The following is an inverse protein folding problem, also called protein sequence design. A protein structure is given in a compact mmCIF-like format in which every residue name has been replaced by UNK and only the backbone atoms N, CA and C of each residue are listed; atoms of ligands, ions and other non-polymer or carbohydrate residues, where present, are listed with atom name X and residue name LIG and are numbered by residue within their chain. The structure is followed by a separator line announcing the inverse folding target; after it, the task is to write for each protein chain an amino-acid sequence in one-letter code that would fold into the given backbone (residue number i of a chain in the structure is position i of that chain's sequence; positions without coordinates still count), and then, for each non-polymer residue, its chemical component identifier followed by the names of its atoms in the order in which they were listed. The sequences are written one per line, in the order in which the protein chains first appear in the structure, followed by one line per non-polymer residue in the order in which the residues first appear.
data_IF_834553099842
#
_entry.id   IF_834553099842
#
_cell.length_a   1.000
_cell.length_b   1.000
_cell.length_c   1.000
_cell.angle_alpha   90.00
_cell.angle_beta   90.00
_cell.angle_gamma   90.00
#
_symmetry.space_group_name_H-M   'P 1'
#
loop_
_entity.id
_entity.type
_entity.pdbx_description
1 polymer ?
#
# COMPACT_ATOMS: atom_id res chain seq x y z
N UNK A 1 -5.81 -3.13 21.25
CA UNK A 1 -7.26 -3.02 21.69
C UNK A 1 -8.20 -2.19 20.86
N UNK A 2 -9.43 -2.67 20.18
CA UNK A 2 -10.39 -1.56 19.11
C UNK A 2 -10.82 -0.84 20.00
N UNK A 3 -10.57 0.72 19.24
CA UNK A 3 -11.49 1.66 20.27
C UNK A 3 -12.01 2.33 18.94
N UNK A 4 -13.59 3.21 19.69
CA UNK A 4 -14.16 4.23 18.61
C UNK A 4 -13.64 5.44 18.99
N UNK A 5 -13.32 6.20 18.06
CA UNK A 5 -13.17 7.82 18.49
C UNK A 5 -13.47 8.76 17.30
N UNK A 6 -13.60 9.97 18.17
CA UNK A 6 -14.27 11.22 17.09
C UNK A 6 -12.94 11.67 16.87
N UNK A 7 -13.03 12.30 15.81
CA UNK A 7 -11.59 13.19 15.42
C UNK A 7 -12.57 14.69 14.77
N UNK A 8 -11.60 15.57 14.58
CA UNK A 8 -11.63 16.89 14.35
C UNK A 8 -11.50 17.66 12.72
N UNK A 9 -10.91 16.44 12.37
CA UNK A 9 -10.58 16.62 10.95
C UNK A 9 -10.60 15.69 10.38
N UNK A 10 -10.59 15.03 9.49
CA UNK A 10 -10.95 13.78 8.39
C UNK A 10 -9.53 14.05 7.46
N UNK A 11 -9.40 14.99 6.65
CA UNK A 11 -8.47 15.63 5.55
C UNK A 11 -6.92 16.15 6.46
N UNK A 12 -6.22 14.82 6.77
CA UNK A 12 -4.56 15.20 7.18
C UNK A 12 -3.38 15.31 6.28
N UNK A 13 -2.59 15.74 6.20
CA UNK A 13 -1.33 15.73 5.31
C UNK A 13 -0.05 15.06 5.31
N UNK A 14 0.42 14.43 4.45
CA UNK A 14 2.07 13.75 4.58
C UNK A 14 2.81 14.74 3.71
N UNK A 15 4.16 14.41 4.20
CA UNK A 15 5.14 15.34 3.53
C UNK A 15 6.09 14.39 3.41
N UNK A 16 5.97 14.25 1.51
CA UNK A 16 7.18 12.88 1.02
C UNK A 16 8.30 14.01 0.78
N UNK A 17 9.68 13.31 0.93
CA UNK A 17 10.81 13.64 0.77
C UNK A 17 11.17 14.77 -0.15
N UNK A 18 10.23 14.35 -1.26
CA UNK A 18 10.35 15.70 -2.72
C UNK A 18 9.86 17.20 -2.17
N UNK A 19 9.64 17.29 -0.62
CA UNK A 19 8.94 18.57 -0.63
C UNK A 19 7.61 18.88 -0.70
N UNK A 20 7.23 17.70 -1.37
CA UNK A 20 5.43 17.85 -1.54
C UNK A 20 4.67 18.01 -0.68
N UNK A 21 3.81 18.18 -0.73
CA UNK A 21 1.94 17.75 0.57
C UNK A 21 1.25 17.30 -0.18
N UNK A 22 1.00 15.96 0.64
CA UNK A 22 -0.13 15.03 0.08
C UNK A 22 -1.81 15.49 0.80
N UNK A 23 -2.39 15.57 0.54
CA UNK A 23 -3.50 15.32 1.08
C UNK A 23 -4.09 14.30 1.66
N UNK A 24 -4.40 13.44 2.52
CA UNK A 24 -4.34 11.87 2.69
C UNK A 24 -5.77 11.86 3.88
N UNK A 25 -6.90 11.14 3.67
CA UNK A 25 -7.43 10.47 4.51
C UNK A 25 -7.31 9.34 4.74
N UNK A 26 -6.87 8.79 6.10
CA UNK A 26 -7.08 7.86 6.68
C UNK A 26 -8.27 7.72 7.83
N UNK A 27 -8.84 6.43 7.48
CA UNK A 27 -10.56 6.28 8.17
C UNK A 27 -10.09 5.41 9.73
N UNK A 28 -8.95 4.64 9.51
CA UNK A 28 -7.90 3.95 11.11
C UNK A 28 -7.03 4.65 11.21
N UNK A 29 -6.39 4.31 12.60
CA UNK A 29 -5.47 4.74 13.06
C UNK A 29 -4.70 3.21 13.22
N UNK A 30 -3.53 2.69 13.00
CA UNK A 30 -3.24 1.54 13.26
C UNK A 30 -3.64 0.69 12.10
N UNK A 31 -2.95 -0.82 12.01
CA UNK A 31 -3.10 -1.64 10.97
C UNK A 31 -2.93 -2.92 10.84
N UNK A 32 -3.33 -3.91 10.91
CA UNK A 32 -3.97 -5.33 11.15
C UNK A 32 -3.51 -6.27 10.13
N UNK A 33 -2.85 -6.30 9.33
CA UNK A 33 -2.40 -6.77 8.23
C UNK A 33 -0.52 -7.22 8.50
N UNK A 34 -0.22 -6.43 9.70
CA UNK A 34 0.94 -6.98 10.78
C UNK A 34 1.94 -7.23 9.84
N UNK A 35 2.83 -6.08 8.47
CA UNK A 35 3.85 -6.53 8.10
C UNK A 35 5.38 -6.16 9.32
N UNK A 36 5.90 -6.92 9.11
CA UNK A 36 7.11 -6.84 9.81
C UNK A 36 8.10 -5.86 9.84
N UNK A 37 7.89 -5.44 8.28
CA UNK A 37 8.66 -4.39 7.75
C UNK A 37 8.35 -2.60 7.52
N UNK A 38 6.67 -2.62 7.77
CA UNK A 38 5.88 -1.71 8.09
C UNK A 38 7.01 -0.07 8.35
N UNK A 39 6.89 0.49 7.79
CA UNK A 39 7.68 1.96 8.47
C UNK A 39 7.00 2.46 9.65
N UNK A 40 5.48 2.18 9.89
CA UNK A 40 4.68 3.16 11.00
C UNK A 40 4.98 2.23 12.20
N UNK A 41 6.03 1.17 12.35
CA UNK A 41 6.30 0.12 13.77
C UNK A 41 7.48 1.29 14.30
N UNK A 42 7.92 2.05 14.39
CA UNK A 42 8.25 2.83 15.44
C UNK A 42 7.19 3.24 16.45
N UNK A 43 5.94 3.55 16.32
CA UNK A 43 4.63 3.46 16.76
C UNK A 43 4.45 2.32 17.26
N UNK A 44 4.92 1.51 18.63
CA UNK A 44 4.70 0.97 19.34
C UNK A 44 3.16 0.14 19.67
N UNK A 45 2.36 1.09 19.23
CA UNK A 45 1.21 0.49 19.47
C UNK A 45 0.55 0.64 17.80
N UNK A 46 0.98 0.11 17.14
CA UNK A 46 0.43 0.34 15.55
C UNK A 46 -0.13 -0.75 14.86
N UNK A 47 0.26 -1.81 15.49
CA UNK A 47 -0.69 -3.69 15.23
C UNK A 47 -1.21 -4.14 16.16
N UNK A 48 -1.41 -3.30 17.66
CA UNK A 48 -1.88 -3.56 19.20
C UNK A 48 -3.22 -2.99 18.99
N UNK A 49 -3.23 -1.43 18.82
CA UNK A 49 -3.76 -0.81 18.78
C UNK A 49 -5.04 -0.31 17.60
N UNK A 50 -5.71 -0.03 17.45
CA UNK A 50 -6.67 0.74 16.32
C UNK A 50 -7.72 1.34 16.79
N UNK A 51 -7.59 2.43 16.33
CA UNK A 51 -8.63 3.69 16.74
C UNK A 51 -9.57 3.66 15.07
N UNK A 52 -10.78 3.74 15.29
CA UNK A 52 -11.59 4.04 14.55
C UNK A 52 -12.35 4.83 14.38
N UNK A 53 -12.66 6.06 13.49
CA UNK A 53 -12.63 7.23 13.06
C UNK A 53 -14.01 7.63 13.04
N UNK A 54 -14.91 7.24 13.78
CA UNK A 54 -16.38 6.47 13.61
C UNK A 54 -17.00 8.11 12.84
N UNK A 55 -17.00 9.20 13.26
CA UNK A 55 -17.21 10.11 12.47
C UNK A 55 -16.70 10.77 10.86
N UNK A 56 -15.80 10.52 10.75
CA UNK A 56 -14.64 10.78 9.64
C UNK A 56 -15.25 11.15 8.33
N UNK A 57 -16.29 10.48 8.21
CA UNK A 57 -17.12 10.83 6.61
C UNK A 57 -18.23 11.98 6.87
N UNK A 58 -18.17 12.69 8.04
CA UNK A 58 -19.39 13.42 8.47
C UNK A 58 -18.43 15.02 8.31
N UNK A 59 -17.34 14.40 9.17
CA UNK A 59 -16.01 15.97 8.90
C UNK A 59 -16.03 15.82 7.32
N UNK A 60 -15.38 14.69 7.30
CA UNK A 60 -14.97 14.89 5.14
C UNK A 60 -15.74 15.56 5.10
N UNK A 61 -17.00 15.55 4.87
CA UNK A 61 -18.46 16.47 4.10
C UNK A 61 -18.24 17.77 3.98
N UNK A 62 -18.20 18.28 5.39
CA UNK A 62 -17.69 19.80 5.82
C UNK A 62 -16.74 19.96 5.34
N UNK A 63 -15.67 19.43 5.25
CA UNK A 63 -13.67 19.99 5.01
C UNK A 63 -14.15 19.84 3.28
N UNK A 64 -14.84 19.48 2.71
CA UNK A 64 -14.85 19.18 1.49
C UNK A 64 -15.30 20.21 0.94
N UNK A 65 -16.41 21.15 1.22
CA UNK A 65 -17.13 22.34 0.85
C UNK A 65 -16.45 23.51 0.12
N UNK A 66 -14.91 23.41 0.74
CA UNK A 66 -13.99 24.18 0.30
C UNK A 66 -12.66 23.65 -0.33
N UNK A 67 -12.70 22.42 -0.58
CA UNK A 67 -11.69 21.79 -1.58
C UNK A 67 -11.33 22.29 -2.49
N UNK A 68 -10.34 22.14 -2.69
CA UNK A 68 -9.55 22.83 -4.44
C UNK A 68 -9.93 21.16 -5.25
N UNK A 69 -10.68 21.22 -6.04
CA UNK A 69 -11.41 20.09 -6.82
C UNK A 69 -9.80 19.51 -7.71
N UNK A 70 -8.94 20.01 -8.29
CA UNK A 70 -7.68 19.39 -8.97
C UNK A 70 -6.71 18.80 -8.00
N UNK A 71 -6.96 18.78 -6.69
CA UNK A 71 -6.14 18.04 -5.72
C UNK A 71 -6.33 16.60 -5.70
N UNK A 72 -5.46 16.13 -5.74
CA UNK A 72 -5.79 14.66 -5.52
C UNK A 72 -5.21 13.73 -4.05
N UNK A 73 -6.32 13.21 -3.61
CA UNK A 73 -6.68 12.85 -2.10
C UNK A 73 -6.26 11.51 -1.93
N UNK A 74 -4.93 11.37 -1.59
CA UNK A 74 -4.64 9.87 -1.04
C UNK A 74 -5.55 9.10 0.02
N UNK A 75 -5.74 7.96 0.21
CA UNK A 75 -6.50 7.18 1.13
C UNK A 75 -6.27 6.12 1.42
N UNK A 76 -6.13 5.77 2.68
CA UNK A 76 -5.25 4.57 2.90
C UNK A 76 -3.68 5.14 3.12
N UNK A 77 -2.94 5.88 3.34
CA UNK A 77 -1.30 6.28 3.56
C UNK A 77 -1.28 5.87 4.94
N UNK A 78 -1.96 6.26 6.44
CA UNK A 78 -1.27 5.62 7.61
C UNK A 78 -2.85 4.87 7.84
N UNK A 79 -3.03 4.08 6.99
CA UNK A 79 -4.17 2.68 7.55
C UNK A 79 -3.89 1.52 6.34
N UNK A 80 -4.38 0.56 6.72
CA UNK A 80 -5.14 -0.08 5.40
C UNK A 80 -6.73 0.09 5.65
N UNK A 81 -7.08 0.52 4.21
CA UNK A 81 -8.85 0.93 3.90
C UNK A 81 -9.58 -0.13 3.89
N UNK A 82 -9.03 -1.39 3.60
CA UNK A 82 -9.80 -2.61 3.35
C UNK A 82 -9.57 -4.00 4.00
N UNK A 83 -8.73 -3.71 5.38
CA UNK A 83 -8.52 -4.48 6.25
C UNK A 83 -10.14 -5.03 7.06
N UNK A 84 -9.58 -6.15 7.42
CA UNK A 84 -11.11 -6.74 7.66
C UNK A 84 -11.94 -5.75 8.27
N UNK A 85 -11.89 -5.30 9.43
CA UNK A 85 -12.83 -4.24 10.47
C UNK A 85 -13.88 -3.09 9.81
N UNK A 86 -13.17 -3.42 7.89
CA UNK A 86 -14.03 -2.35 7.19
C UNK A 86 -14.85 -2.83 6.72
N UNK A 87 -15.81 -4.60 7.18
CA UNK A 87 -16.38 -4.89 6.40
C UNK A 87 -18.23 -4.40 7.49
N UNK A 88 -17.72 -4.22 8.56
CA UNK A 88 -18.39 -3.84 9.98
C UNK A 88 -18.61 -2.32 9.95
N UNK A 89 -17.53 -1.48 9.34
CA UNK A 89 -17.62 0.02 9.81
C UNK A 89 -18.04 0.60 8.59
N UNK A 90 -17.37 0.31 7.42
CA UNK A 90 -17.59 0.56 5.83
C UNK A 90 -17.22 2.35 6.27
N UNK A 91 -16.13 2.84 6.97
CA UNK A 91 -15.71 4.00 6.46
C UNK A 91 -15.09 4.57 5.31
N UNK A 92 -14.21 3.30 5.03
CA UNK A 92 -13.62 3.07 3.05
C UNK A 92 -14.50 3.94 2.13
N UNK A 93 -15.73 3.15 2.22
CA UNK A 93 -17.10 3.42 1.42
C UNK A 93 -17.59 4.97 1.61
N UNK A 94 -17.80 5.00 2.83
CA UNK A 94 -18.34 6.28 3.06
C UNK A 94 -17.58 7.48 2.81
N UNK A 95 -16.26 7.20 3.32
CA UNK A 95 -15.36 8.56 2.68
C UNK A 95 -15.36 8.75 1.33
N UNK A 96 -15.40 7.42 0.19
CA UNK A 96 -15.58 7.22 -1.45
C UNK A 96 -16.42 7.87 -2.00
N UNK A 97 -18.23 7.94 -1.08
CA UNK A 97 -18.84 8.33 -1.51
C UNK A 97 -18.87 9.75 -1.23
N UNK A 98 -18.56 10.42 -0.52
CA UNK A 98 -18.03 11.84 -0.39
C UNK A 98 -17.33 12.80 -1.61
N UNK A 99 -16.21 11.50 -1.50
CA UNK A 99 -14.99 12.39 -2.54
C UNK A 99 -16.07 12.17 -4.32
N UNK A 100 -16.82 10.76 -4.67
CA UNK A 100 -17.34 10.60 -5.48
C UNK A 100 -18.49 11.99 -5.87
N UNK A 101 -19.08 11.95 -4.89
CA UNK A 101 -19.99 13.20 -4.92
C UNK A 101 -19.52 14.72 -5.67
N UNK A 102 -18.38 15.03 -5.43
CA UNK A 102 -17.73 16.07 -5.77
C UNK A 102 -16.48 15.56 -7.41
N UNK A 103 -17.07 14.45 -7.33
CA UNK A 103 -15.77 14.20 -8.69
C UNK A 103 -13.92 14.33 -8.64
N UNK A 104 -13.55 14.43 -7.32
CA UNK A 104 -12.48 14.53 -6.81
C UNK A 104 -11.59 13.42 -7.29
N UNK A 105 -10.45 13.76 -7.49
CA UNK A 105 -9.07 13.18 -7.90
C UNK A 105 -8.68 11.97 -6.26
N UNK A 106 -8.49 10.73 -6.67
CA UNK A 106 -8.53 9.92 -5.50
C UNK A 106 -7.44 8.77 -6.00
N UNK A 107 -6.43 8.29 -5.03
CA UNK A 107 -6.05 7.18 -4.99
C UNK A 107 -5.94 6.69 -3.70
N UNK A 108 -6.02 5.38 -3.81
CA UNK A 108 -6.48 4.32 -2.92
C UNK A 108 -5.70 3.27 -2.27
N UNK A 109 -4.79 3.47 -1.58
CA UNK A 109 -3.60 2.54 -1.18
C UNK A 109 -4.49 0.90 -0.08
N UNK A 110 -3.87 0.03 -1.00
CA UNK A 110 -4.37 -1.41 0.17
C UNK A 110 -3.33 -2.49 -0.44
N UNK A 111 -2.96 -3.59 0.53
CA UNK A 111 -2.58 -4.41 0.92
C UNK A 111 -3.51 -5.80 1.26
N UNK A 112 -4.42 -4.95 1.43
CA UNK A 112 -5.32 -6.38 2.18
C UNK A 112 -5.45 -7.42 1.25
N UNK A 113 -5.51 -8.64 1.45
CA UNK A 113 -5.95 -10.05 0.76
C UNK A 113 -7.47 -9.78 0.52
N UNK A 114 -7.99 -8.90 1.12
CA UNK A 114 -9.71 -9.81 1.42
C UNK A 114 -10.28 -8.88 0.00
N UNK A 115 -11.02 -9.01 -0.58
CA UNK A 115 -11.62 -8.79 -2.38
C UNK A 115 -13.22 -7.49 -1.95
N UNK A 116 -12.92 -7.11 -0.40
CA UNK A 116 -13.74 -6.36 0.35
C UNK A 116 -13.87 -5.06 -1.04
N UNK A 117 -12.86 -4.56 -1.58
CA UNK A 117 -12.51 -3.21 -2.45
C UNK A 117 -14.06 -3.67 -3.88
N UNK A 118 -14.19 -4.85 -3.91
CA UNK A 118 -15.43 -5.17 -4.93
C UNK A 118 -16.98 -4.88 -4.61
N UNK A 119 -17.30 -4.26 -3.31
CA UNK A 119 -18.49 -4.16 -2.11
C UNK A 119 -18.83 -2.24 -3.00
N UNK A 120 -16.88 -1.83 -3.64
CA UNK A 120 -17.53 -0.12 -3.70
C UNK A 120 -17.27 -0.28 -4.81
N UNK A 121 -17.36 -1.28 -5.96
CA UNK A 121 -16.87 -0.97 -7.67
C UNK A 121 -18.53 0.23 -7.87
N UNK A 122 -19.39 -0.18 -7.28
CA UNK A 122 -21.09 1.06 -7.72
C UNK A 122 -20.10 2.21 -7.49
N UNK A 123 -19.34 2.55 -6.50
CA UNK A 123 -18.85 3.72 -5.97
C UNK A 123 -17.66 4.22 -6.78
N UNK A 124 -16.97 3.57 -7.00
CA UNK A 124 -15.71 3.85 -7.88
C UNK A 124 -15.81 3.71 -9.47
N UNK A 125 -16.45 3.01 -10.06
CA UNK A 125 -16.61 3.12 -11.40
C UNK A 125 -16.69 4.01 -11.41
N UNK A 126 -18.24 4.34 -11.59
CA UNK A 126 -18.14 6.43 -11.65
C UNK A 126 -17.42 7.16 -12.12
N UNK A 127 -16.27 7.17 -11.12
CA UNK A 127 -15.44 8.13 -10.74
C UNK A 127 -14.21 8.33 -12.41
N UNK A 128 -14.66 7.15 -12.93
CA UNK A 128 -13.55 6.89 -14.09
C UNK A 128 -12.09 7.21 -13.62
N UNK A 129 -11.35 7.84 -14.94
CA UNK A 129 -9.95 8.12 -14.50
C UNK A 129 -9.99 8.85 -13.49
N UNK A 130 -11.04 9.44 -12.35
CA UNK A 130 -10.32 10.24 -10.90
C UNK A 130 -10.28 9.05 -9.89
N UNK A 131 -10.35 7.81 -10.14
CA UNK A 131 -9.64 6.74 -9.24
C UNK A 131 -8.79 5.86 -9.89
N UNK A 132 -7.54 6.02 -8.90
CA UNK A 132 -6.75 4.80 -9.34
C UNK A 132 -6.22 4.09 -8.16
N UNK A 133 -6.76 2.84 -8.00
CA UNK A 133 -6.33 1.75 -7.14
C UNK A 133 -4.65 1.57 -6.92
N UNK A 134 -4.29 1.58 -5.89
CA UNK A 134 -2.49 1.01 -5.62
C UNK A 134 -2.53 -0.08 -4.62
N UNK A 135 -2.14 -1.38 -5.33
CA UNK A 135 -2.51 -2.34 -4.97
C UNK A 135 -1.21 -3.19 -4.47
N UNK A 136 -0.97 -3.20 -3.17
CA UNK A 136 0.31 -3.71 -2.89
C UNK A 136 0.36 -5.15 -2.65
N UNK A 137 1.32 -5.63 -3.57
CA UNK A 137 1.27 -7.01 -3.90
C UNK A 137 2.41 -8.35 -2.65
N UNK A 138 3.33 -7.20 -2.23
CA UNK A 138 4.35 -8.09 -0.81
C UNK A 138 3.34 -8.24 0.20
N UNK A 139 2.09 -8.54 0.40
CA UNK A 139 1.33 -9.19 1.38
C UNK A 139 2.07 -10.56 1.67
N UNK A 140 2.94 -11.08 2.67
CA UNK A 140 3.50 -12.21 3.41
C UNK A 140 2.59 -13.62 3.60
N UNK A 141 1.45 -13.08 4.19
CA UNK A 141 0.39 -14.42 4.90
C UNK A 141 -0.18 -14.75 3.40
N UNK A 142 -0.28 -13.90 2.67
CA UNK A 142 -0.71 -14.73 0.61
C UNK A 142 0.75 -15.35 0.21
N UNK A 143 1.83 -14.74 0.31
CA UNK A 143 2.98 -15.02 -0.36
C UNK A 143 2.94 -16.85 0.23
N UNK A 144 3.38 -16.52 1.78
CA UNK A 144 3.44 -18.00 2.25
C UNK A 144 2.31 -19.18 1.94
N UNK A 145 1.30 -19.42 1.15
CA UNK A 145 0.19 -20.09 0.94
C UNK A 145 0.07 -20.20 -0.27
N UNK A 146 1.25 -19.33 -1.33
CA UNK A 146 0.69 -20.09 -3.03
C UNK A 146 2.12 -20.47 -3.31
N UNK A 147 2.39 -21.18 -3.93
CA UNK A 147 3.25 -22.01 -5.16
C UNK A 147 2.77 -20.91 -6.50
N UNK A 148 1.85 -20.50 -6.76
CA UNK A 148 1.52 -20.32 -7.79
C UNK A 148 1.05 -18.52 -7.80
N UNK A 149 2.18 -17.72 -8.41
CA UNK A 149 1.29 -16.21 -8.18
C UNK A 149 -0.18 -16.00 -8.94
N UNK A 150 -0.50 -16.62 -10.04
CA UNK A 150 -1.72 -16.59 -10.44
C UNK A 150 -2.88 -16.71 -9.38
N UNK A 151 -2.70 -17.65 -8.54
CA UNK A 151 -3.95 -17.87 -7.47
C UNK A 151 -3.81 -16.28 -6.17
N UNK A 152 -2.94 -16.03 -6.11
CA UNK A 152 -2.56 -14.65 -5.29
C UNK A 152 -3.81 -13.86 -5.03
N UNK A 153 -4.83 -13.35 -4.02
CA UNK A 153 -5.93 -13.22 -4.29
C UNK A 153 -5.57 -11.57 -4.41
N UNK A 154 -4.60 -10.96 -4.15
CA UNK A 154 -3.82 -9.31 -5.03
C UNK A 154 -3.81 -9.52 -6.47
N UNK A 155 -3.07 -10.50 -6.58
CA UNK A 155 -3.15 -10.21 -8.40
C UNK A 155 -3.91 -10.50 -9.53
N UNK A 156 -5.06 -11.72 -8.58
CA UNK A 156 -6.47 -11.88 -9.31
C UNK A 156 -7.47 -10.32 -8.83
N UNK A 157 -7.32 -9.53 -7.92
CA UNK A 157 -7.84 -8.41 -7.61
C UNK A 157 -7.93 -7.28 -8.37
N UNK A 158 -6.41 -7.27 -9.01
CA UNK A 158 -5.80 -6.29 -9.70
C UNK A 158 -6.46 -6.78 -11.19
N UNK A 159 -5.79 -7.85 -11.84
CA UNK A 159 -6.15 -8.25 -13.13
C UNK A 159 -8.52 -8.20 -13.33
N UNK A 160 -8.50 -8.42 -11.92
CA UNK A 160 -10.18 -8.52 -12.17
C UNK A 160 -10.63 -6.75 -12.60
N UNK A 161 -10.35 -6.39 -11.38
CA UNK A 161 -10.46 -4.53 -11.41
C UNK A 161 -9.95 -3.74 -12.61
N UNK A 162 -8.61 -4.42 -13.05
CA UNK A 162 -8.68 -3.31 -14.55
C UNK A 162 -9.22 -4.26 -15.53
N UNK A 163 -9.65 -5.54 -15.61
CA UNK A 163 -10.93 -5.56 -16.68
C UNK A 163 -11.71 -5.20 -16.65
N UNK A 164 -12.30 -4.54 -15.52
CA UNK A 164 -13.59 -3.85 -15.18
C UNK A 164 -13.50 -2.29 -16.08
N UNK A 165 -12.45 -1.73 -15.84
CA UNK A 165 -11.98 -0.53 -16.15
C UNK A 165 -11.55 0.49 -15.18
N UNK A 166 -11.23 -0.26 -14.31
CA UNK A 166 -10.80 0.53 -13.06
C UNK A 166 -8.94 0.51 -13.65
N UNK A 167 -8.59 2.04 -13.25
CA UNK A 167 -7.43 2.50 -12.38
C UNK A 167 -6.63 1.57 -11.95
N UNK A 168 -5.50 0.62 -11.76
CA UNK A 168 -4.94 -0.26 -10.87
C UNK A 168 -3.32 -0.38 -11.63
N UNK A 169 -2.43 0.09 -10.18
CA UNK A 169 -1.36 0.34 -10.28
C UNK A 169 -0.93 -1.02 -9.66
N UNK A 170 0.14 -1.81 -9.44
CA UNK A 170 0.66 -2.55 -8.30
C UNK A 170 1.92 -2.66 -8.04
N UNK A 171 2.30 -2.74 -6.72
CA UNK A 171 3.30 -2.39 -6.17
C UNK A 171 4.03 -3.11 -5.38
N UNK A 172 4.99 -3.97 -5.86
CA UNK A 172 5.72 -4.84 -5.47
C UNK A 172 6.84 -4.56 -3.98
N UNK A 173 6.38 -3.55 -3.09
CA UNK A 173 7.08 -2.60 -2.22
C UNK A 173 7.11 -3.38 -0.88
N UNK A 174 8.11 -4.11 -0.34
CA UNK A 174 8.88 -3.72 -0.70
C UNK A 174 9.66 -5.55 -1.42
N UNK A 175 10.41 -5.25 -2.15
CA UNK A 175 10.88 -6.26 -2.32
C UNK A 175 11.33 -7.41 -1.51
N UNK A 176 11.19 -8.22 -1.53
CA UNK A 176 11.83 -9.10 -0.58
C UNK A 176 12.62 -10.84 -0.72
N UNK A 177 13.97 -10.19 -0.99
CA UNK A 177 14.86 -11.85 -1.67
C UNK A 177 14.44 -12.82 -1.18
N UNK A 178 14.56 -14.05 -1.97
CA UNK A 178 14.31 -15.29 -1.57
C UNK A 178 12.97 -15.46 -1.07
N UNK A 179 11.91 -14.83 -1.06
CA UNK A 179 10.21 -14.75 -0.59
C UNK A 179 9.43 -14.29 -1.61
N UNK A 180 9.91 -12.87 -2.28
CA UNK A 180 9.38 -12.94 -3.63
C UNK A 180 10.05 -12.90 -5.01
N UNK A 181 9.51 -13.59 -5.84
CA UNK A 181 9.77 -13.77 -7.26
C UNK A 181 9.30 -12.98 -8.28
N UNK A 182 10.08 -12.21 -8.50
CA UNK A 182 9.70 -10.72 -9.76
C UNK A 182 8.98 -11.50 -10.83
N UNK A 183 10.05 -12.30 -11.12
CA UNK A 183 9.32 -12.77 -13.01
C UNK A 183 8.30 -13.50 -12.75
N UNK A 184 7.60 -14.09 -12.16
CA UNK A 184 6.71 -15.00 -11.56
C UNK A 184 5.35 -14.16 -11.61
N UNK A 185 5.48 -12.98 -10.44
CA UNK A 185 4.73 -12.14 -10.09
C UNK A 185 4.29 -11.07 -11.15
N UNK A 186 5.50 -10.49 -11.65
CA UNK A 186 4.90 -9.71 -12.95
C UNK A 186 4.74 -10.31 -14.07
N UNK A 187 4.80 -11.70 -14.56
CA UNK A 187 4.00 -12.40 -15.41
C UNK A 187 2.61 -12.85 -15.06
N UNK A 188 2.24 -12.85 -13.92
CA UNK A 188 1.03 -13.23 -13.62
C UNK A 188 0.39 -12.05 -13.57
N UNK A 189 0.34 -11.09 -13.45
CA UNK A 189 -0.25 -9.72 -13.75
C UNK A 189 -0.67 -9.20 -15.34
N UNK A 190 -1.73 -8.64 -15.54
CA UNK A 190 -2.22 -8.31 -16.88
C UNK A 190 -1.41 -7.24 -17.29
N UNK A 191 -0.93 -6.99 -18.54
CA UNK A 191 0.66 -6.92 -19.20
C UNK A 191 0.57 -5.55 -19.36
N UNK A 192 -1.04 -4.21 -19.27
CA UNK A 192 -1.62 -3.03 -19.24
C UNK A 192 -1.41 -2.48 -17.91
N UNK A 193 -1.23 -3.82 -16.46
CA UNK A 193 -1.25 -3.05 -15.64
C UNK A 193 0.51 -2.79 -15.09
N UNK A 194 0.63 -1.32 -14.78
CA UNK A 194 2.18 -0.65 -14.62
C UNK A 194 2.49 -1.39 -12.74
N UNK A 195 4.31 -1.48 -12.89
CA UNK A 195 4.75 -2.46 -11.85
C UNK A 195 5.45 -1.16 -11.33
N UNK A 196 5.18 -1.47 -9.82
CA UNK A 196 6.44 -0.73 -9.39
C UNK A 196 6.70 -1.25 -8.38
N UNK A 197 8.16 -1.36 -8.13
CA UNK A 197 9.08 -1.68 -7.59
C UNK A 197 9.86 -1.18 -6.45
N UNK A 198 9.99 -1.41 -5.21
CA UNK A 198 10.93 -0.87 -4.49
C UNK A 198 11.62 -1.80 -3.46
N UNK A 199 12.92 -1.94 -2.75
CA UNK A 199 13.70 -2.65 -1.73
C UNK A 199 13.41 -2.22 -0.58
N UNK A 200 13.89 -3.00 -0.17
CA UNK A 200 13.62 -2.90 1.83
C UNK A 200 14.36 -1.43 2.13
N UNK A 201 13.63 -1.07 2.70
CA UNK A 201 14.70 0.88 3.21
C UNK A 201 14.57 0.57 4.77
N UNK A 202 15.41 0.21 5.24
CA UNK A 202 14.95 0.14 7.09
C UNK A 202 16.15 0.98 7.34
N UNK A 203 15.76 1.91 8.65
CA UNK A 203 17.05 2.01 9.22
C UNK A 203 17.64 0.93 10.04
N UNK A 204 19.25 1.19 10.28
CA UNK A 204 19.61 -0.01 11.13
C UNK A 204 19.23 0.51 12.93
N UNK A 205 19.37 -0.38 13.64
CA UNK A 205 18.35 -0.33 14.79
C UNK A 205 17.67 -0.18 15.30
N UNK A 206 16.49 -0.19 14.59
CA UNK A 206 14.72 0.46 14.67
C UNK A 206 13.97 -0.32 14.36
N UNK A 207 12.42 -0.11 15.38
CA UNK A 207 12.05 -1.80 15.66
C UNK A 207 11.32 -2.16 14.25
N UNK A 208 10.93 -1.95 12.99
CA UNK A 208 10.79 -2.25 11.76
C UNK A 208 11.94 -3.07 11.37
N UNK A 209 13.98 -3.00 11.73
CA UNK A 209 14.74 -3.71 11.44
C UNK A 209 14.60 -5.01 12.09
N UNK A 210 14.65 -4.76 13.55
CA UNK A 210 14.46 -5.46 14.55
C UNK A 210 13.59 -6.89 14.17
N UNK A 211 12.57 -6.51 13.80
CA UNK A 211 11.12 -7.38 13.80
C UNK A 211 11.42 -7.55 12.55
N UNK A 212 11.57 -7.27 11.45
CA UNK A 212 12.22 -7.87 10.28
C UNK A 212 13.07 -8.99 10.04
N UNK A 213 14.23 -8.70 11.07
CA UNK A 213 15.31 -9.57 10.94
C UNK A 213 14.75 -10.67 11.79
N UNK A 214 13.67 -10.54 12.92
CA UNK A 214 12.96 -11.63 13.85
C UNK A 214 12.16 -12.65 13.22
N UNK A 215 11.36 -11.87 11.81
CA UNK A 215 10.68 -12.96 11.54
C UNK A 215 11.43 -13.54 10.42
N UNK A 216 12.16 -13.11 9.54
CA UNK A 216 13.37 -13.95 8.92
C UNK A 216 13.82 -14.67 9.62
N UNK A 217 14.38 -14.86 11.03
CA UNK A 217 15.18 -15.74 11.89
C UNK A 217 14.15 -16.88 12.02
N UNK A 218 12.91 -16.36 12.46
CA UNK A 218 12.18 -17.77 12.88
C UNK A 218 10.97 -18.53 12.02
N UNK A 219 11.05 -17.67 10.13
CA UNK A 219 10.04 -18.42 9.26
C UNK A 219 11.32 -19.23 7.73
N UNK A 220 12.33 -17.95 7.76
CA UNK A 220 13.28 -18.37 6.87
C UNK A 220 14.35 -18.09 7.26
N UNK A 221 14.92 -19.29 7.84
CA UNK A 221 16.44 -19.06 8.52
C UNK A 221 17.49 -19.22 7.83
N UNK A 222 17.33 -19.78 6.67
CA UNK A 222 18.21 -19.65 5.56
C UNK A 222 18.38 -18.05 4.73
N UNK A 223 17.82 -17.81 4.67
CA UNK A 223 18.01 -16.44 4.00
C UNK A 223 18.41 -15.41 5.69
N UNK A 224 18.39 -15.60 6.46
CA UNK A 224 18.87 -14.78 7.71
C UNK A 224 19.97 -14.27 7.31
N UNK A 225 21.22 -14.37 7.00
CA UNK A 225 22.54 -13.74 6.24
C UNK A 225 22.14 -12.62 4.93
N UNK A 226 21.42 -12.66 4.33
CA UNK A 226 21.16 -11.94 3.37
C UNK A 226 20.16 -10.57 3.90
N UNK A 227 18.73 -11.05 4.64
CA UNK A 227 18.65 -9.81 5.33
C UNK A 227 19.66 -9.45 6.32
N UNK A 228 20.48 -9.77 7.03
CA UNK A 228 21.10 -8.60 7.49
C UNK A 228 22.22 -7.68 6.88
N UNK A 229 22.69 -8.45 5.92
CA UNK A 229 23.19 -7.46 4.69
C UNK A 229 22.56 -6.33 4.13
N UNK A 230 21.07 -6.61 3.58
CA UNK A 230 20.36 -5.74 3.06
C UNK A 230 20.10 -4.33 4.39
N UNK A 231 19.64 -5.16 5.84
CA UNK A 231 19.37 -4.24 7.18
C UNK A 231 20.69 -3.07 7.09
N UNK A 232 22.44 -4.11 7.48
CA UNK A 232 22.94 -3.52 8.15
C UNK A 232 23.96 -3.73 7.14
N UNK A 233 24.21 -3.84 5.93
CA UNK A 233 25.07 -3.23 5.06
C UNK A 233 25.21 -2.78 4.20
N UNK A 234 23.16 -2.64 3.43
CA UNK A 234 22.60 -1.87 2.54
C UNK A 234 23.07 -2.50 0.90
N UNK A 235 23.06 -3.91 1.51
CA UNK A 235 23.46 -4.98 0.17
C UNK A 235 22.48 -5.16 -0.09
N UNK A 236 21.62 -5.31 -1.11
CA UNK A 236 21.16 -6.17 -2.22
C UNK A 236 20.75 -6.59 -3.38
N UNK A 237 21.81 -7.77 -3.70
CA UNK A 237 22.48 -8.01 -5.19
C UNK A 237 21.40 -8.06 -5.77
N UNK A 238 20.09 -8.98 -4.93
CA UNK A 238 18.87 -9.27 -5.78
C UNK A 238 17.98 -8.24 -6.31
N UNK A 239 17.66 -7.26 -5.68
CA UNK A 239 17.39 -5.99 -5.93
C UNK A 239 18.01 -5.65 -7.47
N UNK A 240 19.52 -5.37 -7.34
CA UNK A 240 20.25 -4.61 -7.99
C UNK A 240 20.22 -5.82 -9.43
N UNK A 241 19.96 -6.96 -9.46
CA UNK A 241 19.85 -8.02 -11.00
C UNK A 241 18.05 -7.63 -11.54
N UNK A 242 17.38 -7.43 -10.08
CA UNK A 242 15.91 -6.91 -10.64
C UNK A 242 15.95 -5.73 -11.73
N UNK A 243 17.26 -5.00 -10.74
CA UNK A 243 17.03 -3.28 -11.91
C UNK A 243 17.12 -3.34 -12.93
N UNK A 244 18.82 -4.37 -13.41
CA UNK A 244 19.19 -4.40 -14.53
C UNK A 244 18.19 -5.13 -15.43
N UNK A 245 17.74 -5.88 -14.74
CA UNK A 245 16.24 -7.12 -15.75
C UNK A 245 15.50 -5.60 -16.43
N UNK A 246 14.32 -5.41 -15.61
CA UNK A 246 13.08 -5.00 -15.58
C UNK A 246 13.56 -2.97 -15.82
N UNK A 247 14.59 -2.61 -15.77
CA UNK A 247 14.94 -1.24 -15.48
C UNK A 247 14.80 -0.57 -16.99
N UNK A 248 14.53 -1.05 -17.94
CA UNK A 248 14.28 -0.79 -18.75
C UNK A 248 12.77 -0.97 -19.57
N UNK A 249 12.08 -1.62 -19.03
CA UNK A 249 10.85 -1.75 -19.78
C UNK A 249 9.82 -0.38 -18.70
N UNK A 250 8.89 -0.18 -20.12
CA UNK A 250 8.44 1.41 -19.66
C UNK A 250 7.30 1.12 -18.55
N UNK A 251 6.78 -0.27 -18.52
CA UNK A 251 5.94 -0.79 -17.28
C UNK A 251 6.25 -0.76 -15.82
N UNK A 252 7.09 -1.13 -15.99
CA UNK A 252 7.57 -1.38 -14.74
C UNK A 252 8.78 0.21 -13.72
N UNK A 253 8.33 0.20 -13.23
CA UNK A 253 9.28 1.54 -12.29
C UNK A 253 9.89 1.21 -10.87
N UNK A 254 10.81 2.11 -10.59
CA UNK A 254 11.29 1.45 -9.75
C UNK A 254 11.12 2.74 -8.46
N UNK A 255 10.68 2.71 -7.65
CA UNK A 255 10.04 3.65 -6.38
C UNK A 255 11.12 4.56 -6.27
N UNK A 256 11.28 5.78 -5.42
CA UNK A 256 12.40 6.64 -4.29
C UNK A 256 13.22 6.49 -5.21
N UNK A 257 13.92 5.94 -6.27
CA UNK A 257 15.06 6.10 -6.70
C UNK A 257 15.26 8.08 -6.74
N UNK A 258 15.94 8.77 -6.04
CA UNK A 258 16.80 9.79 -6.66
C UNK A 258 16.80 9.72 -7.69
N UNK A 259 15.81 10.56 -8.50
CA UNK A 259 16.69 11.20 -10.03
C UNK A 259 17.97 11.44 -10.08
N UNK A 260 18.85 10.77 -9.82
CA UNK A 260 20.03 11.23 -10.52
C UNK A 260 20.08 12.25 -11.88
N UNK A 261 19.11 13.82 -11.88
CA UNK A 261 19.48 14.23 -12.57
C UNK A 261 21.08 14.98 -12.76
N UNK A 262 21.51 14.19 -13.33
CA UNK A 262 22.75 14.61 -14.50
C UNK A 262 22.56 15.97 -15.02
N UNK A 263 22.34 17.35 -14.78
CA UNK A 263 22.94 18.37 -15.10
C UNK A 263 23.56 19.37 -14.58
#
# INVERSE_FOLDING_TARGET
MLKEIFVKSAMTYEYPPDGGTVPIIDPYDGCTIGCPYCFQLEDETWNTDLNVKVNISDVLQKELIQWNKEDTVYLGSKCDPYMEIERKYQLTRKCLLELSKLNLKCMVTTKAGSKLIFRDIDVIKPMGNKFTLLLGLSNLQQLSEIDDYTLMSNIQTANQLHRMGITVWVFITPILPGITDIDSMISAIDQDIPVFLDKVRLKRNTRPALRLERFIGNHYPHLIKTYKDIIYNNTDVYYEDIKEKWGKTERVKFVFESSNSTD
#
